data_IF_412135160456
#
_entry.id   IF_412135160456
#
_cell.length_a   1.000
_cell.length_b   1.000
_cell.length_c   1.000
_cell.angle_alpha   90.00
_cell.angle_beta   90.00
_cell.angle_gamma   90.00
#
_symmetry.space_group_name_H-M   'P 1'
#
loop_
_entity.id
_entity.type
_entity.pdbx_description
1 polymer ?
#
# COMPACT_ATOMS: atom_id res chain seq x y z
N UNK A 1 18.93 -16.44 -1.31
CA UNK A 1 17.68 -17.25 -2.26
C UNK A 1 17.03 -16.06 -3.05
N UNK A 2 16.81 -16.26 -4.52
CA UNK A 2 16.11 -15.26 -4.79
C UNK A 2 14.82 -15.01 -4.55
N UNK A 3 14.48 -14.24 -4.29
CA UNK A 3 12.73 -14.45 -4.24
C UNK A 3 12.06 -13.84 -6.12
N UNK A 4 10.99 -14.65 -6.07
CA UNK A 4 10.53 -14.57 -7.57
C UNK A 4 9.05 -13.61 -7.31
N UNK A 5 8.82 -12.71 -7.42
CA UNK A 5 7.37 -12.67 -7.25
C UNK A 5 6.97 -12.26 -8.96
N UNK A 6 6.17 -12.10 -9.10
CA UNK A 6 4.83 -12.39 -10.10
C UNK A 6 3.67 -11.59 -9.92
N UNK A 7 2.98 -11.57 -11.13
CA UNK A 7 1.75 -10.19 -11.46
C UNK A 7 1.00 -10.54 -10.41
N UNK A 8 1.11 -11.75 -9.63
CA UNK A 8 -0.03 -12.03 -8.51
C UNK A 8 0.32 -11.60 -7.00
N UNK A 9 1.90 -10.89 -6.89
CA UNK A 9 2.39 -10.82 -5.96
C UNK A 9 1.97 -8.83 -6.48
N UNK A 10 2.24 -8.57 -7.36
CA UNK A 10 2.42 -6.90 -7.62
C UNK A 10 0.51 -7.02 -7.31
N UNK A 11 -0.26 -7.83 -7.84
CA UNK A 11 -1.67 -7.74 -7.20
C UNK A 11 -1.90 -7.24 -5.66
N UNK A 12 -1.10 -8.23 -4.91
CA UNK A 12 -1.62 -8.41 -3.65
C UNK A 12 -0.92 -6.75 -2.94
N UNK A 13 0.23 -7.02 -3.66
CA UNK A 13 0.55 -5.43 -2.94
C UNK A 13 -0.19 -4.25 -2.98
N UNK A 14 -0.45 -4.03 -4.94
CA UNK A 14 -1.71 -3.13 -4.89
C UNK A 14 -2.87 -2.98 -4.10
N UNK A 15 -3.30 -4.19 -3.67
CA UNK A 15 -4.33 -4.47 -3.14
C UNK A 15 -3.94 -3.87 -1.21
N UNK A 16 -2.45 -4.23 -1.37
CA UNK A 16 -2.74 -3.97 0.35
C UNK A 16 -2.35 -2.15 0.75
N UNK A 17 -1.57 -1.50 -0.46
CA UNK A 17 -1.67 0.15 -0.63
C UNK A 17 -3.46 0.46 -0.40
N UNK A 18 -4.05 -0.11 -1.11
CA UNK A 18 -5.10 0.27 -1.15
C UNK A 18 -6.30 -0.07 0.43
N UNK A 19 -5.73 -0.76 1.29
CA UNK A 19 -6.32 -0.70 2.32
C UNK A 19 -6.38 0.45 3.35
N UNK A 20 -5.30 1.37 2.61
CA UNK A 20 -5.40 2.95 3.36
C UNK A 20 -6.57 3.43 3.30
N UNK A 21 -7.71 3.45 2.35
CA UNK A 21 -8.90 3.84 2.36
C UNK A 21 -9.80 3.17 3.56
N UNK A 22 -9.47 2.21 3.34
CA UNK A 22 -10.75 1.66 4.29
C UNK A 22 -10.07 2.05 5.95
N UNK A 23 -8.81 1.84 5.86
CA UNK A 23 -8.02 2.33 7.67
C UNK A 23 -8.39 3.93 7.24
N UNK A 24 -8.67 4.48 6.50
CA UNK A 24 -9.60 5.83 6.40
C UNK A 24 -10.48 6.21 6.72
N UNK A 25 -11.76 5.54 6.19
CA UNK A 25 -12.98 5.40 6.20
C UNK A 25 -13.04 5.02 7.55
N UNK A 26 -12.13 4.12 8.54
CA UNK A 26 -13.15 3.42 10.13
C UNK A 26 -12.59 4.82 11.00
N UNK A 27 -11.88 5.11 10.64
CA UNK A 27 -10.50 6.33 11.41
C UNK A 27 -11.71 7.37 11.77
N UNK A 28 -12.33 7.48 10.16
CA UNK A 28 -13.68 9.12 10.14
C UNK A 28 -14.77 8.30 10.97
N UNK A 29 -15.07 7.16 10.84
CA UNK A 29 -16.38 6.51 11.40
C UNK A 29 -16.14 7.02 12.90
N UNK A 30 -15.08 6.34 13.26
CA UNK A 30 -14.68 6.43 14.72
C UNK A 30 -14.73 8.11 15.61
N UNK A 31 -14.14 9.17 14.51
CA UNK A 31 -14.57 10.46 14.83
C UNK A 31 -16.03 10.74 14.94
N UNK A 32 -16.88 10.55 13.75
CA UNK A 32 -18.24 11.35 13.33
C UNK A 32 -19.07 10.48 14.64
N UNK A 33 -18.96 9.24 14.55
CA UNK A 33 -20.27 8.33 15.55
C UNK A 33 -19.80 8.03 16.60
N UNK A 34 -18.72 7.64 17.13
CA UNK A 34 -18.73 7.42 18.25
C UNK A 34 -19.08 8.42 19.57
N UNK A 35 -19.76 8.79 20.40
CA UNK A 35 -20.05 9.64 21.13
C UNK A 35 -19.00 9.98 22.40
N UNK A 36 -17.82 9.54 22.22
CA UNK A 36 -16.97 9.47 22.96
C UNK A 36 -15.59 10.04 21.69
N UNK A 37 -15.55 11.81 21.99
CA UNK A 37 -14.91 12.15 20.93
C UNK A 37 -13.13 12.06 21.27
N UNK A 38 -12.29 11.57 19.84
CA UNK A 38 -10.79 11.21 19.78
C UNK A 38 -10.32 12.85 19.93
N UNK A 39 -9.38 13.00 21.16
CA UNK A 39 -8.76 14.27 20.85
C UNK A 39 -7.89 14.81 20.23
N UNK A 40 -7.11 15.78 20.04
CA UNK A 40 -6.67 16.47 18.87
C UNK A 40 -5.00 15.31 19.28
N UNK A 41 -4.77 14.97 19.95
CA UNK A 41 -3.54 13.97 19.85
C UNK A 41 -3.66 13.17 19.58
N UNK A 42 -5.24 12.40 20.03
CA UNK A 42 -4.98 10.80 19.32
C UNK A 42 -5.33 10.54 18.00
N UNK A 43 -6.07 12.21 17.14
CA UNK A 43 -6.10 12.06 16.29
C UNK A 43 -4.91 11.82 15.25
N UNK A 44 -4.35 13.02 15.98
CA UNK A 44 -2.62 12.90 15.44
C UNK A 44 -1.88 11.96 15.03
N UNK A 45 -1.85 11.06 16.45
CA UNK A 45 -1.06 10.13 16.54
C UNK A 45 -1.60 8.92 15.64
N UNK A 46 -3.32 8.70 15.27
CA UNK A 46 -3.30 7.84 14.45
C UNK A 46 -3.46 8.41 12.96
N UNK A 47 -3.26 9.50 12.38
CA UNK A 47 -2.56 9.70 11.58
C UNK A 47 -1.29 9.53 11.24
N UNK A 48 -0.49 9.59 11.75
CA UNK A 48 1.06 9.58 12.07
C UNK A 48 0.96 8.48 11.64
N UNK A 49 0.96 7.01 12.83
CA UNK A 49 0.74 5.89 12.67
C UNK A 49 0.24 5.49 11.33
N UNK A 50 -0.98 5.78 10.54
CA UNK A 50 -1.51 5.71 9.03
C UNK A 50 -0.63 5.54 8.48
N UNK A 51 0.16 6.93 8.47
CA UNK A 51 1.11 7.56 7.08
C UNK A 51 2.26 6.63 7.15
N UNK A 52 2.84 5.86 8.44
CA UNK A 52 4.06 5.09 8.34
C UNK A 52 3.49 3.85 7.90
N UNK A 53 2.63 3.48 7.96
CA UNK A 53 2.01 1.89 7.44
C UNK A 53 1.93 2.12 6.59
N UNK A 54 1.18 3.19 5.78
CA UNK A 54 1.28 3.52 4.07
C UNK A 54 2.26 3.70 3.48
N UNK A 55 3.52 3.95 4.23
CA UNK A 55 4.59 4.04 3.46
C UNK A 55 5.60 3.15 3.53
N UNK A 56 5.07 2.22 4.56
CA UNK A 56 5.61 0.59 3.71
C UNK A 56 4.98 0.22 3.36
N UNK A 57 3.78 0.08 3.02
CA UNK A 57 2.81 -0.34 1.81
C UNK A 57 3.01 -0.26 0.68
N UNK A 58 3.82 1.27 0.38
CA UNK A 58 4.02 1.59 -0.96
C UNK A 58 5.45 1.18 -0.92
N UNK A 59 6.33 1.02 -0.28
CA UNK A 59 7.65 0.70 -0.36
C UNK A 59 7.49 -0.77 -0.12
N UNK A 60 6.75 -1.72 0.13
CA UNK A 60 6.50 -2.91 -0.72
C UNK A 60 6.69 -3.23 -1.57
N UNK A 61 5.04 -2.29 -2.24
CA UNK A 61 4.71 -2.24 -3.76
C UNK A 61 6.04 -2.15 -4.74
N UNK A 62 6.45 -0.99 -4.24
CA UNK A 62 7.80 -0.74 -5.16
C UNK A 62 8.49 -1.47 -5.10
N UNK A 63 9.48 -2.11 -4.13
CA UNK A 63 10.29 -3.22 -4.36
C UNK A 63 9.80 -4.53 -5.13
N UNK A 64 8.25 -4.77 -5.00
CA UNK A 64 7.80 -5.81 -6.01
C UNK A 64 7.99 -5.68 -7.19
N UNK A 65 7.49 -4.25 -7.50
CA UNK A 65 7.68 -3.05 -9.03
C UNK A 65 9.21 -3.72 -9.44
N UNK A 66 9.97 -3.04 -8.56
CA UNK A 66 11.61 -3.00 -9.07
C UNK A 66 11.90 -4.31 -9.37
N UNK A 67 11.34 -5.06 -8.40
CA UNK A 67 12.06 -6.89 -8.71
C UNK A 67 11.61 -7.59 -10.24
N UNK A 68 10.47 -6.99 -10.20
CA UNK A 68 9.87 -7.71 -11.29
C UNK A 68 10.31 -7.31 -12.62
N UNK A 69 10.80 -5.66 -12.85
CA UNK A 69 10.91 -5.46 -14.03
C UNK A 69 12.47 -5.99 -14.15
N UNK A 70 13.46 -5.63 -12.93
CA UNK A 70 14.96 -6.75 -13.45
C UNK A 70 14.67 -8.09 -13.40
N UNK A 71 13.70 -8.25 -13.23
CA UNK A 71 13.62 -9.95 -13.22
C UNK A 71 12.64 -9.97 -15.08
N UNK A 72 11.77 -8.98 -15.56
CA UNK A 72 11.48 -9.24 -16.57
C UNK A 72 10.40 -10.14 -16.47
N UNK A 73 9.48 -10.01 -14.97
CA UNK A 73 8.28 -10.47 -15.28
C UNK A 73 6.62 -9.80 -15.80
N UNK A 74 6.92 -9.11 -16.20
CA UNK A 74 6.26 -8.08 -16.92
C UNK A 74 5.98 -8.61 -18.66
N UNK A 75 6.71 -10.12 -18.99
CA UNK A 75 6.31 -10.30 -20.49
C UNK A 75 4.87 -10.77 -20.60
N UNK A 76 4.63 -11.53 -19.79
CA UNK A 76 3.33 -12.44 -20.64
C UNK A 76 2.30 -10.91 -20.03
N UNK A 77 2.45 -9.61 -20.16
CA UNK A 77 1.61 -8.84 -20.09
C UNK A 77 1.72 -8.50 -21.39
N UNK A 78 2.36 -8.47 -22.22
CA UNK A 78 2.65 -8.15 -23.23
C UNK A 78 3.88 -7.08 -23.67
N UNK A 79 4.43 -6.71 -24.50
CA UNK A 79 5.44 -6.26 -24.51
C UNK A 79 5.39 -5.10 -23.87
N UNK A 80 6.35 -5.24 -22.72
CA UNK A 80 6.63 -4.00 -22.38
C UNK A 80 7.95 -3.20 -22.73
N UNK A 81 7.48 -2.21 -23.66
CA UNK A 81 8.85 -1.52 -23.84
C UNK A 81 9.00 -1.10 -22.84
N UNK A 82 10.29 -0.56 -22.46
CA UNK A 82 10.89 0.20 -22.01
C UNK A 82 10.49 1.49 -22.21
N UNK A 83 10.27 2.49 -21.37
CA UNK A 83 9.50 3.26 -22.11
C UNK A 83 10.94 3.85 -21.80
N UNK A 84 12.01 3.56 -22.22
CA UNK A 84 12.93 4.05 -23.00
C UNK A 84 12.96 4.33 -23.27
#
# INVERSE_FOLDING_TARGET
MTQKYDRFNLEAEIMSVWNTKDDLESITSRMMDDPDPMSEDDIANVLIGLSELHDIRCKKLFNVFETMLKERRFTGMGEMTPYT
#
